data_IF_954909051255
#
_entry.id   IF_954909051255
#
_cell.length_a   1.000
_cell.length_b   1.000
_cell.length_c   1.000
_cell.angle_alpha   90.00
_cell.angle_beta   90.00
_cell.angle_gamma   90.00
#
_symmetry.space_group_name_H-M   'P 1'
#
loop_
_entity.id
_entity.type
_entity.pdbx_description
1 polymer ?
#
# COMPACT_ATOMS: atom_id res chain seq x y z
N UNK A 1 14.10 -7.83 11.76
CA UNK A 1 14.30 -8.79 11.08
C UNK A 1 13.56 -8.23 9.74
N UNK A 2 14.05 -8.06 8.18
CA UNK A 2 13.17 -7.57 7.18
C UNK A 2 11.85 -8.20 7.19
N UNK A 3 10.54 -7.90 7.04
CA UNK A 3 9.41 -8.84 7.05
C UNK A 3 9.41 -9.46 5.67
N UNK A 4 8.95 -10.49 5.51
CA UNK A 4 9.02 -11.49 4.70
C UNK A 4 8.18 -11.28 3.31
N UNK A 5 8.94 -10.96 1.88
CA UNK A 5 7.50 -10.74 0.76
C UNK A 5 6.59 -10.68 0.91
N UNK A 6 5.46 -10.20 0.48
CA UNK A 6 4.17 -10.32 0.10
C UNK A 6 3.35 -11.02 -1.11
N UNK A 7 3.02 -11.92 -0.47
CA UNK A 7 2.08 -13.11 -1.50
C UNK A 7 1.32 -12.01 -2.31
N UNK A 8 1.07 -11.64 -3.50
CA UNK A 8 0.34 -11.04 -3.84
C UNK A 8 -0.53 -11.78 -5.39
N UNK A 9 -1.80 -11.65 -5.24
CA UNK A 9 -2.34 -12.31 -6.64
C UNK A 9 -2.98 -10.81 -7.65
N UNK A 10 -2.15 -10.73 -8.55
CA UNK A 10 -2.89 -9.86 -9.83
C UNK A 10 -3.76 -10.30 -11.08
N UNK A 11 -4.80 -9.75 -10.89
CA UNK A 11 -5.80 -9.92 -12.57
C UNK A 11 -5.19 -8.81 -13.54
N UNK A 12 -4.55 -9.21 -14.83
CA UNK A 12 -4.67 -8.45 -15.38
C UNK A 12 -5.45 -8.81 -16.41
N UNK A 13 -6.35 -7.48 -17.13
CA UNK A 13 -7.62 -7.30 -18.15
C UNK A 13 -6.59 -7.05 -19.07
N UNK A 14 -6.35 -7.73 -20.25
CA UNK A 14 -6.05 -7.28 -21.71
C UNK A 14 -6.47 -5.86 -22.11
N UNK A 15 -6.27 -4.87 -22.91
CA UNK A 15 -6.73 -3.86 -22.96
C UNK A 15 -6.86 -2.82 -22.28
N UNK A 16 -6.38 -3.28 -20.91
CA UNK A 16 -6.60 -1.70 -19.84
C UNK A 16 -5.33 -1.56 -19.49
N UNK A 17 -5.02 -0.37 -18.83
CA UNK A 17 -3.80 -0.08 -17.92
C UNK A 17 -4.10 -0.93 -16.96
N UNK A 18 -3.03 -1.89 -16.70
CA UNK A 18 -3.18 -2.23 -15.16
C UNK A 18 -1.61 -1.24 -14.11
N UNK A 19 -2.32 -1.03 -13.02
CA UNK A 19 -1.56 -0.04 -12.18
C UNK A 19 -2.07 -0.50 -10.60
N UNK A 20 -0.73 -0.87 -9.90
CA UNK A 20 -0.33 -1.26 -8.66
C UNK A 20 0.79 -0.60 -7.80
N UNK A 21 -0.08 -0.23 -6.47
CA UNK A 21 0.78 0.94 -5.92
C UNK A 21 1.43 0.10 -4.42
N UNK A 22 2.18 -0.10 -4.33
CA UNK A 22 3.19 -0.77 -3.12
C UNK A 22 3.36 0.64 -1.96
N UNK A 23 3.49 0.64 -0.63
CA UNK A 23 3.40 1.13 0.18
C UNK A 23 4.43 0.24 1.30
N UNK A 24 6.19 0.56 1.24
CA UNK A 24 6.91 -0.04 1.70
C UNK A 24 6.97 0.14 2.98
N UNK A 25 7.10 -0.82 4.02
CA UNK A 25 6.74 0.11 5.60
C UNK A 25 7.89 -0.80 6.31
N UNK A 26 8.13 -0.07 7.70
CA UNK A 26 9.64 -0.99 8.47
C UNK A 26 8.67 -0.42 9.87
N UNK A 27 9.46 -1.09 10.79
CA UNK A 27 9.62 -0.63 12.11
C UNK A 27 11.13 0.41 12.52
N UNK A 28 10.42 0.82 12.97
CA UNK A 28 9.43 1.03 14.48
C UNK A 28 8.66 1.92 14.37
N UNK A 29 7.57 1.52 15.00
CA UNK A 29 5.95 1.82 14.66
C UNK A 29 6.31 3.66 15.44
N UNK A 30 5.64 4.32 14.87
CA UNK A 30 4.87 5.53 14.72
C UNK A 30 4.35 5.88 15.79
N UNK A 31 3.96 6.67 16.35
CA UNK A 31 2.43 6.56 17.79
C UNK A 31 2.67 8.17 17.73
N UNK A 32 1.03 9.05 16.81
CA UNK A 32 0.99 9.98 17.04
C UNK A 32 -0.43 10.62 18.30
N UNK A 33 -0.20 11.18 19.58
CA UNK A 33 -1.10 11.33 20.04
C UNK A 33 -2.57 11.83 18.76
N UNK A 34 -3.53 11.22 19.72
CA UNK A 34 -4.88 11.60 19.27
C UNK A 34 -5.60 12.98 19.71
N UNK A 35 -6.01 14.30 19.48
CA UNK A 35 -6.81 15.38 20.37
C UNK A 35 -8.06 15.66 19.74
N UNK A 36 -8.88 14.64 19.04
CA UNK A 36 -9.89 14.96 18.50
C UNK A 36 -10.17 13.36 17.64
N UNK A 37 -11.37 12.95 17.93
CA UNK A 37 -12.33 12.43 16.86
C UNK A 37 -13.83 12.48 16.58
N UNK A 38 -14.11 12.76 15.27
CA UNK A 38 -15.55 13.28 15.23
C UNK A 38 -16.42 11.99 15.03
N UNK A 39 -17.81 12.34 16.05
CA UNK A 39 -18.26 10.78 15.59
C UNK A 39 -19.44 11.23 14.51
N UNK A 40 -18.75 10.70 13.21
CA UNK A 40 -18.95 10.80 11.83
C UNK A 40 -18.89 9.94 11.04
N UNK A 41 -20.00 9.60 9.81
CA UNK A 41 -19.19 8.34 8.81
C UNK A 41 -19.07 9.59 7.89
N UNK A 42 -17.96 9.44 6.89
CA UNK A 42 -16.80 8.26 7.67
C UNK A 42 -16.07 9.04 8.74
N UNK A 43 -15.46 8.38 9.48
CA UNK A 43 -14.91 9.46 10.83
C UNK A 43 -13.13 10.02 10.79
N UNK A 44 -13.03 11.23 11.04
CA UNK A 44 -12.32 12.05 11.35
C UNK A 44 -11.35 11.73 12.24
N UNK A 45 -10.08 12.27 12.65
CA UNK A 45 -9.37 11.86 13.63
C UNK A 45 -8.26 12.77 13.02
N UNK A 46 -7.89 14.03 14.45
CA UNK A 46 -7.10 14.63 14.46
C UNK A 46 -5.82 14.02 15.48
N UNK A 47 -4.71 13.99 14.24
CA UNK A 47 -3.19 13.88 15.48
C UNK A 47 -2.19 15.08 14.40
N UNK A 48 -1.58 15.42 15.34
CA UNK A 48 -0.80 16.80 14.92
C UNK A 48 0.42 16.21 14.09
N UNK A 49 0.75 16.80 12.73
CA UNK A 49 2.07 16.19 12.09
C UNK A 49 1.91 14.93 11.94
N UNK A 50 1.19 14.39 11.57
CA UNK A 50 1.04 12.64 11.31
C UNK A 50 2.13 12.18 10.10
N UNK A 51 2.16 12.71 9.34
CA UNK A 51 2.65 12.85 7.50
C UNK A 51 2.39 11.43 7.04
N UNK A 52 1.83 10.78 7.37
CA UNK A 52 0.78 9.89 6.92
C UNK A 52 0.61 10.80 5.41
N UNK A 53 -0.13 9.68 4.24
CA UNK A 53 -0.46 10.41 2.56
C UNK A 53 -1.39 9.01 2.39
N UNK A 54 -2.24 9.73 1.86
CA UNK A 54 -3.64 8.67 1.53
C UNK A 54 -3.11 7.26 1.31
N UNK A 55 -4.00 6.24 1.52
CA UNK A 55 -3.75 4.72 1.57
C UNK A 55 -2.80 4.29 2.04
N UNK A 56 -2.02 4.45 2.97
CA UNK A 56 -1.43 4.08 4.15
C UNK A 56 -2.09 3.67 4.95
N UNK A 57 -1.44 2.64 6.11
CA UNK A 57 -2.33 1.76 7.06
C UNK A 57 -1.78 2.58 8.57
N UNK A 58 -3.42 3.11 8.97
CA UNK A 58 -3.37 3.39 10.60
C UNK A 58 -4.15 2.53 11.67
N UNK A 59 -3.49 2.21 12.53
CA UNK A 59 -4.04 1.40 13.70
C UNK A 59 -4.76 2.96 14.76
N UNK A 60 -5.96 2.61 15.44
CA UNK A 60 -6.54 2.98 17.01
C UNK A 60 -5.80 2.48 18.25
N UNK A 61 -5.23 3.22 18.82
CA UNK A 61 -5.31 2.87 20.23
C UNK A 61 -5.46 3.66 21.39
N UNK A 62 -5.55 3.30 22.86
CA UNK A 62 -5.96 3.89 23.90
C UNK A 62 -6.72 5.13 23.48
N UNK A 63 -7.71 5.28 23.15
CA UNK A 63 -8.49 6.32 23.47
C UNK A 63 -9.83 6.41 24.18
N UNK A 64 -9.93 6.99 25.31
CA UNK A 64 -10.84 7.38 26.00
C UNK A 64 -12.31 7.80 25.12
N UNK A 65 -13.69 7.42 25.87
CA UNK A 65 -14.73 7.29 25.73
C UNK A 65 -15.45 7.27 23.99
N UNK A 66 -14.99 7.37 23.24
CA UNK A 66 -14.39 6.35 21.65
C UNK A 66 -13.55 4.80 21.92
N UNK A 67 -14.18 4.54 22.93
CA UNK A 67 -13.42 2.90 22.56
C UNK A 67 -13.63 1.96 21.72
N UNK A 68 -14.73 1.85 21.11
CA UNK A 68 -14.97 0.82 20.26
C UNK A 68 -14.26 0.80 18.79
N UNK A 69 -13.26 2.18 18.73
CA UNK A 69 -12.47 2.58 17.74
C UNK A 69 -10.81 1.86 17.91
N UNK A 70 -10.87 1.68 19.26
CA UNK A 70 -9.62 1.28 19.59
C UNK A 70 -9.12 -0.36 19.42
N UNK A 71 -7.89 -0.45 18.55
CA UNK A 71 -7.59 -2.12 18.19
C UNK A 71 -6.80 -1.96 19.60
N UNK A 72 -6.26 -3.52 19.94
CA UNK A 72 -5.53 -3.97 21.72
C UNK A 72 -4.17 -3.10 21.62
N UNK A 73 -4.22 -2.53 22.09
CA UNK A 73 -2.63 -1.83 22.55
C UNK A 73 -1.60 -3.18 22.70
N UNK A 74 -0.26 -3.15 22.35
CA UNK A 74 0.66 -3.33 22.41
C UNK A 74 0.38 -5.18 21.84
N UNK A 75 -0.43 -5.19 21.20
CA UNK A 75 -0.91 -6.35 20.72
C UNK A 75 -1.62 -6.36 19.17
N UNK A 76 -1.30 -5.19 18.56
CA UNK A 76 -1.70 -4.93 16.96
C UNK A 76 -1.54 -5.66 16.01
N UNK A 77 -2.35 -5.85 15.25
CA UNK A 77 -2.88 -7.32 14.35
C UNK A 77 -2.73 -6.29 13.29
N UNK A 78 -2.15 -7.35 11.51
CA UNK A 78 -2.79 -6.16 10.35
C UNK A 78 -3.58 -5.99 10.13
N UNK A 79 -4.82 -6.74 10.81
CA UNK A 79 -6.07 -6.26 10.37
C UNK A 79 -6.72 -5.06 10.81
N UNK A 80 -5.46 -4.47 11.97
CA UNK A 80 -6.14 -3.16 13.02
C UNK A 80 -5.53 -1.88 11.94
N UNK A 81 -4.35 -2.25 10.72
CA UNK A 81 -4.17 -0.99 10.00
C UNK A 81 -5.40 -0.80 8.94
N UNK A 82 -5.84 0.47 9.17
CA UNK A 82 -7.15 0.39 7.69
C UNK A 82 -6.49 1.83 7.06
N UNK A 83 -6.76 1.51 5.72
CA UNK A 83 -6.11 2.79 5.04
C UNK A 83 -6.99 3.85 5.24
N UNK A 84 -5.98 5.00 5.47
CA UNK A 84 -6.17 6.00 5.70
C UNK A 84 -6.69 7.40 4.88
N UNK A 85 -6.81 8.23 4.70
CA UNK A 85 -7.49 9.73 3.59
C UNK A 85 -6.74 10.95 3.94
N UNK A 86 -5.93 11.26 3.68
CA UNK A 86 -5.14 12.43 4.44
C UNK A 86 -6.08 13.66 4.60
N UNK A 87 -6.64 14.15 4.95
CA UNK A 87 -7.19 15.28 4.56
C UNK A 87 -5.92 16.60 4.92
N UNK A 88 -5.19 16.77 5.46
CA UNK A 88 -3.96 17.95 6.05
C UNK A 88 -3.37 17.14 6.70
N UNK A 89 -2.47 18.36 6.93
CA UNK A 89 -1.06 17.22 7.81
C UNK A 89 -1.32 17.24 9.15
N UNK A 90 -2.66 17.33 9.54
CA UNK A 90 -2.74 17.14 11.35
C UNK A 90 -4.52 16.16 11.42
N UNK A 91 -4.64 16.00 10.05
CA UNK A 91 -6.11 15.18 10.12
C UNK A 91 -6.04 13.99 9.02
N UNK A 92 -6.50 13.06 9.08
CA UNK A 92 -7.39 11.80 8.42
C UNK A 92 -8.11 11.55 8.58
N UNK A 93 -8.86 10.92 7.45
CA UNK A 93 -10.47 10.00 7.74
C UNK A 93 -9.98 8.77 7.46
N UNK A 94 -10.99 7.78 8.37
CA UNK A 94 -10.50 6.40 7.97
C UNK A 94 -11.80 6.06 7.15
N UNK A 95 -12.46 5.77 5.93
CA UNK A 95 -13.45 5.82 5.14
C UNK A 95 -14.24 4.63 5.43
N UNK A 96 -13.36 3.22 5.85
CA UNK A 96 -13.98 2.06 6.54
C UNK A 96 -14.85 1.86 7.97
N UNK A 97 -14.62 3.19 8.66
CA UNK A 97 -15.46 3.72 9.55
C UNK A 97 -15.96 4.20 10.14
N UNK A 98 -17.89 3.68 9.88
CA UNK A 98 -18.80 4.61 10.32
C UNK A 98 -18.62 5.08 12.30
N UNK A 99 -18.66 5.86 13.14
CA UNK A 99 -18.16 6.19 13.91
C UNK A 99 -19.47 7.05 14.59
N UNK A 100 -20.91 7.07 13.74
CA UNK A 100 -21.84 7.47 14.19
C UNK A 100 -22.35 7.04 15.16
N UNK A 101 -22.22 5.79 15.51
CA UNK A 101 -23.07 5.23 16.34
C UNK A 101 -22.05 4.61 17.60
N UNK A 102 -20.99 5.02 17.68
CA UNK A 102 -20.02 5.39 18.72
C UNK A 102 -20.33 5.73 19.61
N UNK A 103 -19.22 5.54 21.35
CA UNK A 103 -19.86 6.43 22.40
C UNK A 103 -18.08 8.13 21.58
N UNK A 104 -18.89 9.01 22.73
CA UNK A 104 -18.36 10.46 22.12
C UNK A 104 -16.96 9.99 22.52
N UNK A 105 -15.75 10.64 22.10
CA UNK A 105 -14.17 10.96 21.93
C UNK A 105 -14.54 11.63 23.47
N UNK A 106 -13.76 11.42 24.26
CA UNK A 106 -13.39 11.68 26.05
C UNK A 106 -11.88 12.68 25.76
N UNK A 107 -11.33 11.51 25.27
CA UNK A 107 -9.39 12.04 25.51
C UNK A 107 -8.73 10.95 24.74
N UNK A 108 -7.33 11.45 24.67
CA UNK A 108 -6.32 10.26 24.97
C UNK A 108 -6.38 9.28 23.64
N UNK A 109 -5.45 8.60 23.11
CA UNK A 109 -5.18 8.13 22.03
C UNK A 109 -4.56 8.04 21.24
N UNK A 110 -3.66 6.82 20.42
CA UNK A 110 -2.57 7.02 19.97
C UNK A 110 -2.90 6.50 18.12
N UNK A 111 -2.53 7.41 17.21
CA UNK A 111 -2.85 7.07 15.42
C UNK A 111 -1.61 6.21 15.37
N UNK A 112 -1.03 5.09 15.19
CA UNK A 112 -0.31 4.15 15.22
C UNK A 112 -0.31 3.42 13.48
N UNK A 113 0.74 3.13 13.36
CA UNK A 113 1.43 3.31 11.70
C UNK A 113 2.81 2.84 11.76
N UNK A 114 2.70 1.89 10.75
CA UNK A 114 4.23 1.41 10.50
C UNK A 114 5.35 3.20 9.83
N UNK A 115 6.24 2.93 9.83
CA UNK A 115 7.21 3.95 9.42
C UNK A 115 7.64 3.99 8.28
N UNK A 116 6.87 4.64 6.97
CA UNK A 116 7.49 4.67 5.84
C UNK A 116 8.74 4.61 5.11
N UNK A 117 9.02 3.97 4.47
CA UNK A 117 10.33 3.31 4.21
C UNK A 117 10.91 4.96 2.92
N UNK A 118 11.98 5.19 3.24
CA UNK A 118 12.71 5.98 2.32
C UNK A 118 12.91 5.51 1.01
N UNK A 119 12.41 6.14 -0.07
CA UNK A 119 12.72 5.63 -1.50
C UNK A 119 14.18 6.40 -2.32
N UNK A 120 14.50 7.68 -1.89
CA UNK A 120 15.14 8.68 -1.99
C UNK A 120 16.33 7.87 -2.70
N UNK A 121 16.79 7.94 -4.06
CA UNK A 121 17.96 6.94 -4.77
C UNK A 121 17.60 6.12 -4.69
N UNK A 122 16.75 5.00 -4.15
CA UNK A 122 16.57 3.78 -5.02
C UNK A 122 15.91 3.59 -6.18
N UNK A 123 15.96 2.24 -6.36
CA UNK A 123 15.45 1.47 -8.03
C UNK A 123 14.95 0.28 -7.72
N UNK A 124 14.14 -0.01 -8.59
CA UNK A 124 13.13 -0.96 -8.65
C UNK A 124 13.44 -1.76 -9.72
N UNK A 125 12.69 -3.22 -9.81
CA UNK A 125 13.01 -4.19 -11.39
C UNK A 125 11.67 -5.00 -10.21
N UNK A 126 11.39 -6.25 -11.87
CA UNK A 126 10.18 -7.37 -11.66
C UNK A 126 10.36 -7.26 -12.92
N UNK A 127 10.72 -8.57 -13.22
CA UNK A 127 10.36 -10.03 -14.43
C UNK A 127 8.90 -10.49 -14.58
N UNK A 128 8.20 -10.44 -15.10
CA UNK A 128 7.03 -11.06 -15.49
C UNK A 128 7.50 -12.69 -15.78
N UNK A 129 7.23 -13.76 -15.90
CA UNK A 129 7.84 -14.94 -15.87
C UNK A 129 6.90 -16.13 -16.05
N UNK A 130 6.63 -17.18 -17.24
CA UNK A 130 5.85 -17.98 -17.16
C UNK A 130 6.18 -19.39 -16.39
N UNK A 131 7.11 -19.17 -15.77
CA UNK A 131 7.65 -19.88 -14.47
C UNK A 131 8.87 -19.76 -13.45
N UNK A 132 9.48 -19.87 -12.25
CA UNK A 132 10.46 -19.73 -11.74
C UNK A 132 11.97 -20.37 -12.70
N UNK A 133 12.27 -19.29 -12.74
CA UNK A 133 13.48 -19.19 -14.06
C UNK A 133 13.04 -19.81 -15.77
N UNK A 134 11.73 -19.20 -15.87
CA UNK A 134 11.19 -19.64 -17.23
C UNK A 134 11.39 -18.55 -18.24
N UNK A 135 11.18 -18.59 -19.44
CA UNK A 135 10.66 -17.32 -20.16
C UNK A 135 10.55 -16.04 -19.72
N UNK A 136 11.25 -15.06 -20.43
CA UNK A 136 10.67 -13.63 -19.80
C UNK A 136 9.27 -13.00 -20.70
N UNK A 137 8.27 -12.84 -20.21
CA UNK A 137 7.03 -12.44 -21.03
C UNK A 137 7.15 -10.86 -20.67
N UNK A 138 7.22 -10.37 -19.72
CA UNK A 138 7.64 -8.75 -19.51
C UNK A 138 8.43 -8.34 -18.53
N UNK A 139 8.63 -7.08 -18.98
CA UNK A 139 9.83 -6.78 -17.96
C UNK A 139 9.24 -5.09 -17.85
N UNK A 140 9.91 -5.24 -16.47
CA UNK A 140 9.55 -3.56 -15.58
C UNK A 140 10.79 -3.22 -14.54
N UNK A 141 10.92 -1.69 -14.68
CA UNK A 141 12.17 -1.41 -14.12
C UNK A 141 11.73 0.08 -14.30
N UNK A 142 12.74 0.74 -13.34
CA UNK A 142 12.98 2.24 -13.09
C UNK A 142 13.27 2.90 -14.01
N UNK A 143 14.27 2.35 -14.73
CA UNK A 143 15.05 2.22 -15.95
C UNK A 143 13.95 2.50 -17.08
N UNK A 144 12.84 1.73 -17.27
CA UNK A 144 11.99 1.80 -18.54
C UNK A 144 10.83 2.74 -17.96
N UNK A 145 11.13 3.38 -16.69
CA UNK A 145 9.96 3.95 -16.70
C UNK A 145 8.42 3.63 -16.27
N UNK A 146 8.27 1.96 -16.31
CA UNK A 146 6.74 1.99 -16.36
C UNK A 146 7.00 1.13 -14.34
N UNK A 147 7.79 1.10 -13.62
CA UNK A 147 7.99 1.64 -12.24
C UNK A 147 8.75 2.86 -12.00
N UNK A 148 7.55 3.81 -10.93
CA UNK A 148 8.27 4.93 -10.44
C UNK A 148 7.58 5.11 -8.66
N UNK A 149 9.13 5.27 -8.69
CA UNK A 149 9.23 5.36 -6.76
C UNK A 149 8.96 7.01 -6.34
N UNK A 150 7.99 7.06 -5.76
CA UNK A 150 7.92 8.41 -4.87
C UNK A 150 8.60 8.83 -3.80
N UNK A 151 9.41 9.34 -3.40
CA UNK A 151 9.68 9.26 -1.67
C UNK A 151 9.27 10.51 -0.89
N UNK A 152 8.84 11.22 -1.77
CA UNK A 152 7.94 12.43 -0.61
C UNK A 152 6.40 11.35 -0.38
N UNK A 153 5.71 10.72 -1.38
CA UNK A 153 4.59 9.76 -1.07
C UNK A 153 4.88 8.46 0.03
N UNK A 154 6.41 7.94 -0.16
CA UNK A 154 6.50 6.47 -0.52
C UNK A 154 6.03 5.54 -0.44
N UNK A 155 5.62 5.40 -2.11
CA UNK A 155 4.89 4.83 -3.08
C UNK A 155 5.83 4.12 -3.81
N UNK A 156 5.69 2.92 -4.22
CA UNK A 156 6.14 2.27 -5.70
C UNK A 156 4.62 2.12 -6.74
N UNK A 157 5.24 2.73 -7.61
CA UNK A 157 4.05 2.69 -8.78
C UNK A 157 4.15 1.97 -10.14
N UNK A 158 3.54 0.50 -10.39
CA UNK A 158 4.11 -0.36 -11.39
C UNK A 158 2.66 0.24 -12.38
N UNK A 159 2.94 0.07 -13.55
CA UNK A 159 1.88 0.14 -14.65
C UNK A 159 2.44 -0.27 -15.58
N UNK A 160 1.30 -0.76 -15.99
CA UNK A 160 1.19 -1.57 -17.33
C UNK A 160 0.61 -1.00 -18.44
N UNK A 161 0.59 -0.18 -19.17
CA UNK A 161 0.04 0.62 -20.33
C UNK A 161 -0.98 -0.86 -20.76
N UNK A 162 -2.17 0.06 -20.86
CA UNK A 162 -3.47 -0.80 -22.30
C UNK A 162 -3.11 -1.13 -23.56
N UNK A 163 -2.08 -0.79 -24.28
CA UNK A 163 -1.41 -1.38 -25.58
C UNK A 163 -0.30 -2.49 -24.86
N UNK A 164 0.22 -2.37 -23.77
CA UNK A 164 1.14 -3.58 -23.83
C UNK A 164 0.25 -4.89 -22.95
N UNK A 165 -0.59 -4.54 -22.92
CA UNK A 165 -1.46 -5.76 -21.61
C UNK A 165 -2.63 -6.36 -22.71
N UNK A 166 -2.88 -5.29 -23.72
CA UNK A 166 -3.68 -5.98 -24.84
C UNK A 166 -2.85 -6.97 -25.79
N UNK A 167 -1.39 -6.83 -26.04
CA UNK A 167 -0.67 -7.41 -26.53
C UNK A 167 0.22 -8.79 -25.91
N UNK A 168 -0.42 -8.97 -24.89
CA UNK A 168 -0.10 -10.54 -23.88
C UNK A 168 -0.79 -11.44 -24.84
N UNK A 169 0.10 -12.61 -24.73
CA UNK A 169 -0.43 -14.06 -25.21
C UNK A 169 -0.69 -14.98 -24.63
N UNK A 170 0.10 -14.85 -22.76
CA UNK A 170 0.02 -15.77 -21.91
C UNK A 170 -1.28 -15.53 -21.11
N UNK A 171 -1.77 -16.49 -20.26
CA UNK A 171 -2.54 -16.67 -19.65
C UNK A 171 -2.18 -16.52 -17.92
N UNK A 172 -0.92 -17.06 -17.37
CA UNK A 172 -0.39 -17.06 -16.33
C UNK A 172 1.23 -16.19 -16.22
N UNK A 173 1.79 -15.25 -15.71
CA UNK A 173 2.90 -15.63 -15.17
C UNK A 173 3.43 -15.62 -13.25
N UNK A 174 4.41 -15.79 -13.29
CA UNK A 174 5.39 -15.15 -11.66
C UNK A 174 6.36 -13.86 -11.66
N UNK A 175 6.49 -13.51 -10.87
CA UNK A 175 7.91 -12.74 -10.42
C UNK A 175 7.88 -12.44 -9.31
N UNK A 176 9.07 -11.93 -9.15
CA UNK A 176 8.82 -10.70 -7.94
C UNK A 176 9.53 -8.98 -7.95
N UNK A 177 8.94 -8.10 -6.95
CA UNK A 177 9.27 -7.06 -7.39
C UNK A 177 10.17 -6.78 -6.23
N UNK A 178 11.98 -6.60 -6.30
CA UNK A 178 13.12 -5.99 -5.83
C UNK A 178 13.51 -4.34 -5.82
N UNK A 179 13.76 -3.91 -4.79
CA UNK A 179 14.07 -2.28 -4.60
C UNK A 179 15.35 -2.92 -4.34
N UNK A 180 15.95 -2.12 -5.23
CA UNK A 180 17.85 -1.83 -4.52
C UNK A 180 18.01 -0.38 -4.33
N UNK A 181 18.16 0.06 -2.44
CA UNK A 181 18.58 0.73 -1.87
C UNK A 181 19.44 1.12 -2.15
N UNK A 182 19.95 3.15 -1.78
CA UNK A 182 21.76 3.34 -2.08
C UNK A 182 22.67 2.62 -1.16
N UNK A 183 22.98 1.97 -0.15
CA UNK A 183 22.90 1.17 0.53
C UNK A 183 23.71 -0.42 -0.43
N UNK A 184 22.95 -0.39 -1.49
CA UNK A 184 23.05 -1.66 -2.18
C UNK A 184 22.65 -2.81 -1.63
N UNK A 185 22.00 -2.68 -0.31
CA UNK A 185 20.43 -3.46 0.07
C UNK A 185 19.78 -4.23 -1.07
N UNK A 186 19.44 -5.21 -1.31
CA UNK A 186 18.32 -5.33 -2.08
C UNK A 186 17.27 -5.90 -1.32
N UNK A 187 15.69 -5.66 -1.41
CA UNK A 187 14.85 -6.26 -0.49
C UNK A 187 13.89 -6.60 -1.72
N UNK A 188 13.26 -8.10 -1.48
CA UNK A 188 12.21 -8.85 -2.35
C UNK A 188 10.66 -8.15 -1.97
N UNK A 189 10.43 -6.99 -1.95
CA UNK A 189 8.66 -6.86 -1.80
C UNK A 189 7.76 -7.47 -1.90
N UNK A 190 7.44 -8.03 -3.34
CA UNK A 190 6.18 -8.93 -3.01
C UNK A 190 7.12 -9.72 -3.73
N UNK A 191 6.10 -11.43 -3.86
CA UNK A 191 5.78 -12.40 -4.93
C UNK A 191 4.44 -12.23 -5.65
N UNK A 192 5.06 -12.49 -6.78
CA UNK A 192 3.35 -12.08 -7.80
C UNK A 192 2.94 -13.37 -8.07
N UNK A 193 2.05 -13.54 -8.50
CA UNK A 193 1.01 -13.96 -9.15
C UNK A 193 0.48 -13.59 -10.15
N UNK A 194 0.36 -13.73 -11.62
CA UNK A 194 -0.19 -13.27 -12.57
C UNK A 194 -1.83 -13.82 -13.33
N UNK A 195 -2.73 -13.46 -13.62
CA UNK A 195 -3.69 -14.21 -13.87
C UNK A 195 -4.10 -12.96 -15.24
N UNK A 196 -3.81 -13.25 -16.38
CA UNK A 196 -4.95 -12.19 -17.86
C UNK A 196 -5.61 -13.01 -18.08
N UNK A 197 -6.48 -12.07 -18.02
CA UNK A 197 -7.95 -12.34 -18.59
C UNK A 197 -8.18 -11.92 -20.01
N UNK A 198 -8.51 -12.55 -21.03
CA UNK A 198 -8.31 -11.92 -22.40
C UNK A 198 -9.81 -11.16 -22.61
N UNK A 199 -9.57 -10.53 -23.50
CA UNK A 199 -10.60 -9.35 -23.86
C UNK A 199 -11.37 -9.79 -24.39
N UNK A 200 -12.68 -9.56 -24.27
CA UNK A 200 -14.19 -10.15 -25.27
C UNK A 200 -14.18 -9.03 -26.28
N UNK A 201 -14.15 -7.87 -25.73
CA UNK A 201 -14.63 -6.74 -26.92
C UNK A 201 -12.99 -6.37 -27.52
N UNK A 202 -13.18 -7.34 -29.25
CA UNK A 202 -12.23 -6.88 -30.31
C UNK A 202 -13.16 -5.98 -30.87
N UNK A 203 -12.17 -5.06 -31.50
CA UNK A 203 -12.75 -4.30 -32.73
C UNK A 203 -12.46 -5.29 -34.12
N UNK A 204 -13.41 -4.96 -35.28
CA UNK A 204 -13.87 -6.28 -35.85
C UNK A 204 -12.28 -5.86 -37.22
#
# INVERSE_FOLDING_TARGET
>A
MPRAPAEVSWTIRQGRTFKYVVRPEMLPLVYKPITAITKAAPVSITATGHGLVTGWGAAVTNVVGMTQINAVANSLRESDFRPVSAVDANTITINAIDAAGFSSYVGGGSLVYYTPVPLAGATARLNLRDAVGGALLYEMSTTIGNIVLNDSTHTITLTIPAAATAAFTFLSAVGDLEVVYTDGFVDELLRIEVTVVQEVTTTP
#
